data_IF_628622528701
#
_entry.id   IF_628622528701
#
_cell.length_a   1.000
_cell.length_b   1.000
_cell.length_c   1.000
_cell.angle_alpha   90.00
_cell.angle_beta   90.00
_cell.angle_gamma   90.00
#
_symmetry.space_group_name_H-M   'P 1'
#
loop_
_entity.id
_entity.type
_entity.pdbx_description
1 polymer ?
#
# COMPACT_ATOMS: atom_id res chain seq x y z
N UNK A 1 -23.47 13.22 -29.64
CA UNK A 1 -22.32 13.66 -30.16
C UNK A 1 -22.49 14.87 -31.20
N UNK A 2 -21.76 16.39 -30.85
CA UNK A 2 -21.68 17.31 -32.13
C UNK A 2 -21.42 17.05 -33.52
N UNK A 3 -22.08 17.30 -34.33
CA UNK A 3 -21.84 16.78 -35.97
C UNK A 3 -20.09 17.14 -36.32
N UNK A 4 -19.43 18.17 -35.46
CA UNK A 4 -17.96 18.14 -35.54
C UNK A 4 -17.38 16.80 -34.76
N UNK A 5 -17.38 16.62 -33.84
CA UNK A 5 -16.77 15.02 -33.54
C UNK A 5 -17.12 13.73 -33.95
N UNK A 6 -18.39 14.06 -35.19
CA UNK A 6 -18.96 12.55 -36.07
C UNK A 6 -17.75 13.06 -36.97
N UNK A 7 -17.34 14.01 -37.79
CA UNK A 7 -17.07 14.41 -38.96
C UNK A 7 -15.38 13.87 -38.43
N UNK A 8 -15.05 14.51 -37.09
CA UNK A 8 -13.39 14.55 -36.85
C UNK A 8 -13.14 12.70 -36.66
N UNK A 9 -14.07 11.79 -36.34
CA UNK A 9 -14.13 10.57 -35.73
C UNK A 9 -13.86 10.02 -37.34
N UNK A 10 -15.17 10.50 -38.16
CA UNK A 10 -14.75 9.86 -39.79
C UNK A 10 -13.89 10.23 -40.47
N UNK A 11 -13.22 11.39 -39.99
CA UNK A 11 -11.28 11.50 -40.59
C UNK A 11 -10.41 10.90 -39.69
N UNK A 12 -10.83 10.18 -38.88
CA UNK A 12 -9.63 9.41 -37.56
C UNK A 12 -10.16 8.44 -38.65
N UNK A 13 -11.23 7.61 -38.91
CA UNK A 13 -11.62 6.49 -39.79
C UNK A 13 -10.82 6.31 -40.81
N UNK A 14 -10.83 7.46 -41.91
CA UNK A 14 -10.16 7.16 -43.40
C UNK A 14 -8.37 7.56 -43.56
N UNK A 15 -8.14 8.40 -41.90
CA UNK A 15 -6.40 9.20 -41.72
C UNK A 15 -6.09 8.39 -40.83
N UNK A 16 -5.35 7.46 -40.72
CA UNK A 16 -4.08 7.20 -39.54
C UNK A 16 -3.38 8.01 -38.75
N UNK A 17 -3.76 8.17 -37.49
CA UNK A 17 -3.42 9.26 -36.89
C UNK A 17 -3.76 10.80 -36.71
N UNK A 18 -4.77 10.76 -37.59
CA UNK A 18 -5.63 12.69 -37.74
C UNK A 18 -6.02 13.16 -36.94
N UNK A 19 -4.70 14.53 -37.30
CA UNK A 19 -5.08 15.33 -35.64
C UNK A 19 -5.34 16.38 -36.50
N UNK A 20 -6.29 17.37 -35.67
CA UNK A 20 -6.78 18.60 -35.79
C UNK A 20 -6.00 19.96 -35.61
N UNK A 21 -5.08 20.32 -36.37
CA UNK A 21 -4.30 21.46 -36.21
C UNK A 21 -4.02 22.41 -37.66
N UNK A 22 -2.91 23.20 -37.37
CA UNK A 22 -3.01 23.64 -38.03
C UNK A 22 -2.64 23.59 -40.15
N UNK A 23 -2.09 22.65 -40.09
CA UNK A 23 -2.28 21.80 -41.30
C UNK A 23 -3.44 21.21 -41.99
N UNK A 24 -4.55 21.18 -40.90
CA UNK A 24 -5.99 19.99 -41.45
C UNK A 24 -7.00 21.22 -41.19
N UNK A 25 -7.15 22.55 -40.40
CA UNK A 25 -8.04 23.52 -39.84
C UNK A 25 -8.94 23.38 -40.48
N UNK A 26 -7.59 24.20 -41.77
CA UNK A 26 -8.49 24.92 -43.02
C UNK A 26 -9.31 24.28 -44.14
N UNK A 27 -9.31 22.95 -43.84
CA UNK A 27 -9.91 21.66 -44.55
C UNK A 27 -11.02 20.95 -43.90
N UNK A 28 -11.62 21.33 -42.56
CA UNK A 28 -12.44 21.62 -41.78
C UNK A 28 -13.30 22.51 -42.04
N UNK A 29 -14.56 21.95 -41.73
CA UNK A 29 -15.96 22.97 -41.74
C UNK A 29 -15.90 23.64 -40.37
N UNK A 30 -15.46 25.58 -40.16
CA UNK A 30 -15.23 25.45 -38.92
C UNK A 30 -15.55 27.32 -38.73
N UNK A 31 -14.99 28.30 -38.18
CA UNK A 31 -15.87 29.74 -38.12
C UNK A 31 -14.26 30.19 -38.73
N UNK A 32 -13.10 29.64 -39.61
CA UNK A 32 -12.23 30.17 -40.07
C UNK A 32 -12.38 29.54 -41.70
N UNK A 33 -13.62 28.79 -42.00
CA UNK A 33 -13.74 28.24 -43.12
C UNK A 33 -14.92 29.10 -43.96
N UNK A 34 -16.07 29.18 -42.68
CA UNK A 34 -17.04 29.56 -43.51
C UNK A 34 -17.61 31.20 -42.78
N UNK A 35 -18.49 31.85 -43.87
CA UNK A 35 -19.13 33.09 -43.69
C UNK A 35 -19.57 33.33 -42.07
N UNK A 36 -19.20 34.55 -41.81
CA UNK A 36 -19.67 35.14 -40.22
C UNK A 36 -21.11 34.58 -39.96
N UNK A 37 -21.93 35.15 -41.11
CA UNK A 37 -23.24 34.99 -40.74
C UNK A 37 -23.73 33.65 -40.88
N UNK A 38 -23.46 32.65 -41.40
CA UNK A 38 -23.44 31.02 -41.35
C UNK A 38 -23.42 30.79 -40.03
N UNK A 39 -21.89 31.16 -39.75
CA UNK A 39 -21.48 30.52 -38.50
C UNK A 39 -23.00 31.13 -37.42
N UNK A 40 -22.96 32.43 -37.24
CA UNK A 40 -24.03 32.76 -36.58
C UNK A 40 -25.62 32.58 -36.42
N UNK A 41 -25.72 32.49 -38.08
CA UNK A 41 -27.13 31.27 -37.81
C UNK A 41 -26.72 29.99 -37.64
N UNK A 42 -26.47 29.29 -37.42
CA UNK A 42 -25.81 28.41 -36.73
C UNK A 42 -25.71 27.86 -35.27
N UNK A 43 -25.02 29.18 -34.67
CA UNK A 43 -25.02 29.27 -33.13
C UNK A 43 -26.69 29.41 -32.85
N UNK A 44 -27.32 30.39 -33.69
CA UNK A 44 -28.62 30.97 -33.10
C UNK A 44 -29.61 29.86 -33.33
N UNK A 45 -29.62 28.86 -34.53
CA UNK A 45 -30.39 27.60 -34.74
C UNK A 45 -30.30 26.71 -33.75
N UNK A 46 -29.28 27.14 -32.54
CA UNK A 46 -28.91 25.89 -31.66
C UNK A 46 -28.13 24.35 -31.73
N UNK A 47 -27.49 24.68 -32.87
CA UNK A 47 -26.43 23.96 -33.48
C UNK A 47 -24.88 23.78 -32.63
N UNK A 48 -25.44 22.13 -31.99
CA UNK A 48 -23.85 22.05 -30.96
C UNK A 48 -22.82 22.01 -31.87
N UNK A 49 -21.34 22.37 -31.33
CA UNK A 49 -20.25 23.27 -31.47
C UNK A 49 -19.68 23.00 -30.64
N UNK A 50 -17.96 23.16 -30.59
CA UNK A 50 -16.96 23.09 -30.09
C UNK A 50 -16.40 24.26 -29.83
N UNK A 51 -15.75 24.99 -29.10
CA UNK A 51 -14.63 26.08 -28.94
C UNK A 51 -13.19 25.17 -28.98
N UNK A 52 -12.50 25.34 -30.11
CA UNK A 52 -10.83 25.03 -29.82
C UNK A 52 -9.95 25.93 -29.76
N UNK A 53 -8.93 25.31 -29.37
CA UNK A 53 -7.55 26.67 -28.91
C UNK A 53 -7.01 26.65 -30.51
N UNK A 54 -7.07 27.95 -31.43
CA UNK A 54 -5.81 27.84 -32.31
C UNK A 54 -4.98 27.79 -31.98
N UNK A 55 -3.84 27.03 -32.36
CA UNK A 55 -2.19 27.24 -32.09
C UNK A 55 -1.57 27.23 -33.27
N UNK A 56 -1.01 28.60 -33.08
CA UNK A 56 -0.22 29.17 -34.34
C UNK A 56 1.38 27.66 -34.36
N UNK A 57 1.46 27.36 -35.33
CA UNK A 57 2.84 26.19 -35.75
C UNK A 57 3.88 27.18 -35.30
N UNK A 58 5.19 26.84 -35.57
CA UNK A 58 6.54 27.02 -35.64
C UNK A 58 6.76 27.68 -33.96
N UNK A 59 6.18 27.78 -33.07
CA UNK A 59 6.76 28.70 -31.62
C UNK A 59 7.36 27.51 -30.92
N UNK A 60 8.56 27.66 -30.45
CA UNK A 60 8.90 26.70 -29.37
C UNK A 60 8.65 27.18 -28.17
N UNK A 61 7.73 26.27 -27.40
CA UNK A 61 7.21 26.62 -26.22
C UNK A 61 8.04 25.94 -25.43
N UNK A 62 8.37 27.19 -24.40
CA UNK A 62 9.49 26.70 -23.04
C UNK A 62 8.62 26.18 -22.17
N UNK A 63 8.98 25.19 -21.19
CA UNK A 63 7.90 24.94 -20.31
C UNK A 63 9.38 24.58 -19.12
N UNK A 64 9.09 25.57 -17.96
CA UNK A 64 10.04 25.10 -16.60
C UNK A 64 9.71 24.37 -15.84
N UNK A 65 10.05 23.22 -15.86
CA UNK A 65 9.42 21.87 -15.22
C UNK A 65 10.49 21.99 -13.80
N UNK A 66 9.95 21.77 -12.40
CA UNK A 66 10.95 22.01 -11.54
C UNK A 66 11.74 20.40 -11.09
N UNK A 67 11.07 19.44 -11.76
CA UNK A 67 11.73 17.98 -11.68
C UNK A 67 12.44 18.04 -13.13
N UNK A 68 11.94 18.24 -14.10
CA UNK A 68 12.60 17.63 -15.35
C UNK A 68 13.95 18.78 -15.89
N UNK A 69 13.10 19.99 -15.57
CA UNK A 69 14.22 20.96 -15.82
C UNK A 69 13.85 21.55 -16.79
N UNK A 70 14.35 22.40 -17.76
CA UNK A 70 14.06 23.06 -19.23
C UNK A 70 13.16 22.01 -20.32
N UNK A 71 11.63 22.31 -20.60
CA UNK A 71 11.12 21.15 -21.60
C UNK A 71 10.91 22.10 -22.56
N UNK A 72 11.69 22.11 -23.92
CA UNK A 72 10.76 22.98 -25.19
C UNK A 72 10.15 21.48 -26.01
N UNK A 73 9.37 22.08 -26.32
CA UNK A 73 8.19 21.44 -27.39
C UNK A 73 7.52 22.37 -28.86
N UNK A 74 8.13 22.10 -29.63
CA UNK A 74 7.30 22.81 -31.06
C UNK A 74 5.78 23.12 -31.51
N UNK A 75 5.23 24.09 -31.11
CA UNK A 75 4.10 24.00 -31.13
C UNK A 75 3.58 23.03 -32.78
N UNK A 76 4.17 23.25 -34.03
CA UNK A 76 3.53 22.21 -35.01
C UNK A 76 3.26 21.21 -34.57
N UNK A 77 3.92 20.54 -33.08
CA UNK A 77 3.44 19.19 -33.29
C UNK A 77 2.17 19.02 -32.29
N UNK A 78 1.37 20.10 -31.79
CA UNK A 78 0.28 20.43 -31.13
C UNK A 78 -0.75 20.44 -31.78
N UNK A 79 -2.05 19.75 -30.89
CA UNK A 79 -3.32 19.37 -32.04
C UNK A 79 -4.39 20.52 -31.48
N UNK A 80 -5.41 21.51 -31.99
CA UNK A 80 -6.09 22.40 -31.83
C UNK A 80 -7.10 21.76 -30.50
N UNK A 81 -6.66 21.69 -29.21
CA UNK A 81 -7.99 20.80 -28.70
C UNK A 81 -8.88 21.34 -27.95
N UNK A 82 -9.86 20.98 -27.93
CA UNK A 82 -11.34 21.17 -27.30
C UNK A 82 -11.06 21.64 -26.08
N UNK A 83 -11.70 23.10 -26.22
CA UNK A 83 -11.66 23.63 -24.70
C UNK A 83 -13.29 23.94 -24.21
N UNK A 84 -14.00 23.95 -25.15
CA UNK A 84 -15.30 23.55 -24.52
C UNK A 84 -16.24 23.19 -25.60
N UNK A 85 -17.63 22.23 -24.99
CA UNK A 85 -18.29 21.73 -25.39
C UNK A 85 -19.64 22.08 -25.75
N UNK A 86 -20.99 22.45 -26.21
CA UNK A 86 -21.70 23.59 -26.60
C UNK A 86 -22.86 21.94 -25.43
N UNK A 87 -22.94 21.40 -26.32
CA UNK A 87 -23.59 19.75 -26.05
C UNK A 87 -23.97 19.86 -24.31
N UNK A 88 -22.52 19.73 -23.89
CA UNK A 88 -22.36 19.34 -22.28
C UNK A 88 -22.44 20.48 -21.89
N UNK A 89 -22.54 21.94 -21.87
CA UNK A 89 -22.65 23.05 -21.67
C UNK A 89 -21.46 23.39 -20.57
N UNK A 90 -20.37 22.50 -21.02
CA UNK A 90 -19.05 21.94 -19.59
C UNK A 90 -17.91 22.39 -20.85
N UNK A 91 -16.57 22.89 -19.86
CA UNK A 91 -15.38 23.31 -20.75
C UNK A 91 -14.82 21.41 -20.50
N UNK A 92 -14.08 21.61 -21.70
CA UNK A 92 -12.95 20.12 -20.99
C UNK A 92 -11.89 20.39 -20.11
N UNK A 93 -11.08 18.89 -19.82
CA UNK A 93 -10.10 19.30 -18.12
C UNK A 93 -9.29 20.50 -19.01
N UNK A 94 -8.69 20.69 -20.07
CA UNK A 94 -7.26 21.72 -20.34
C UNK A 94 -7.88 23.03 -19.73
N UNK A 95 -9.31 23.97 -20.25
CA UNK A 95 -9.53 24.82 -20.08
C UNK A 95 -9.91 24.88 -18.56
N UNK A 96 -10.77 24.24 -17.83
CA UNK A 96 -11.08 23.74 -16.34
C UNK A 96 -10.11 24.18 -15.75
N UNK A 97 -9.05 23.24 -15.95
CA UNK A 97 -7.68 23.11 -15.10
C UNK A 97 -7.00 25.08 -14.58
N UNK A 98 -6.95 24.93 -16.14
CA UNK A 98 -6.44 26.49 -16.29
C UNK A 98 -6.81 27.68 -15.15
N UNK A 99 -8.33 27.70 -15.78
CA UNK A 99 -9.30 28.71 -15.22
C UNK A 99 -9.29 27.92 -13.42
N UNK A 100 -9.58 27.03 -13.14
CA UNK A 100 -9.13 26.66 -11.70
C UNK A 100 -8.25 26.89 -10.53
N UNK A 101 -6.89 26.73 -11.99
CA UNK A 101 -5.55 26.60 -10.56
C UNK A 101 -4.89 28.57 -10.65
N UNK A 102 -5.69 29.05 -12.14
CA UNK A 102 -5.93 31.05 -11.99
C UNK A 102 -6.52 31.33 -10.91
N UNK A 103 -7.53 31.14 -10.47
CA UNK A 103 -8.80 31.45 -9.87
C UNK A 103 -8.98 30.93 -8.54
N UNK A 104 -7.66 29.76 -8.37
CA UNK A 104 -7.83 29.36 -7.01
C UNK A 104 -5.88 29.68 -6.63
N UNK A 105 -5.47 30.53 -7.12
CA UNK A 105 -4.28 30.97 -6.86
C UNK A 105 -2.73 29.61 -6.78
N UNK A 106 -3.51 28.93 -7.12
CA UNK A 106 -2.17 27.51 -7.25
C UNK A 106 -0.82 28.02 -7.71
N UNK A 107 -0.21 28.10 -6.76
CA UNK A 107 1.12 27.89 -6.89
C UNK A 107 2.43 27.21 -7.37
N UNK A 108 1.72 25.90 -7.37
CA UNK A 108 2.51 24.27 -8.03
C UNK A 108 1.71 23.72 -8.54
N UNK A 109 1.99 23.34 -9.35
CA UNK A 109 1.16 21.96 -9.99
C UNK A 109 2.25 21.19 -10.08
N UNK A 110 1.84 19.96 -9.71
CA UNK A 110 2.82 18.69 -9.14
C UNK A 110 1.62 17.59 -9.39
N UNK A 111 2.24 17.04 -10.35
CA UNK A 111 0.81 15.79 -11.57
C UNK A 111 2.00 14.63 -11.90
N UNK A 112 1.75 13.56 -12.42
CA UNK A 112 2.44 12.85 -13.13
C UNK A 112 2.81 12.75 -14.42
N UNK A 113 3.94 12.77 -14.76
CA UNK A 113 4.32 13.05 -16.15
C UNK A 113 3.71 12.45 -17.63
N UNK A 114 2.29 11.45 -17.11
CA UNK A 114 1.60 11.20 -18.42
C UNK A 114 1.12 12.45 -18.84
N UNK A 115 0.96 14.01 -18.14
CA UNK A 115 0.75 15.25 -18.08
C UNK A 115 1.29 16.17 -18.94
N UNK A 116 2.94 15.58 -18.64
CA UNK A 116 3.76 16.75 -19.39
C UNK A 116 3.46 16.80 -20.87
N UNK A 117 3.09 16.11 -21.68
CA UNK A 117 3.28 16.77 -23.41
C UNK A 117 1.55 17.21 -23.25
N UNK A 118 0.93 17.76 -22.36
CA UNK A 118 -0.11 18.76 -22.26
C UNK A 118 0.56 20.12 -21.73
N UNK A 119 1.66 20.33 -20.96
CA UNK A 119 1.97 21.31 -20.14
C UNK A 119 2.54 22.65 -21.36
N UNK A 120 2.85 22.08 -23.08
CA UNK A 120 3.08 23.56 -23.57
C UNK A 120 1.54 23.74 -24.17
N UNK A 121 0.60 23.06 -24.42
CA UNK A 121 -0.64 23.62 -24.12
C UNK A 121 -1.49 24.24 -23.15
N UNK A 122 -1.10 24.44 -22.15
CA UNK A 122 -1.43 24.98 -20.55
C UNK A 122 -0.55 26.40 -20.51
N UNK A 123 0.71 26.39 -21.14
CA UNK A 123 1.82 27.51 -21.15
C UNK A 123 1.05 28.76 -22.15
N UNK A 124 0.30 27.80 -23.12
CA UNK A 124 -0.23 28.88 -24.53
C UNK A 124 -1.19 28.95 -24.13
N UNK A 125 -2.47 28.77 -23.16
CA UNK A 125 -3.61 29.05 -22.46
C UNK A 125 -3.58 30.65 -21.53
N UNK A 126 -2.71 30.32 -20.81
CA UNK A 126 -1.87 31.32 -19.97
C UNK A 126 -1.80 32.42 -20.66
N UNK A 127 -0.77 32.55 -21.87
CA UNK A 127 -0.59 33.80 -22.41
C UNK A 127 -1.79 33.95 -22.69
N UNK A 128 -2.47 33.27 -23.88
CA UNK A 128 -3.56 33.62 -24.32
C UNK A 128 -4.74 34.13 -23.27
N UNK A 129 -4.83 33.96 -22.12
CA UNK A 129 -5.83 34.89 -21.04
C UNK A 129 -4.92 35.84 -20.64
N UNK A 130 -3.91 36.35 -20.77
CA UNK A 130 -3.19 37.49 -20.25
C UNK A 130 -2.81 37.00 -18.65
N UNK A 131 -2.20 35.42 -18.20
CA UNK A 131 -2.45 35.16 -16.98
C UNK A 131 -0.69 34.67 -17.17
N UNK A 132 0.10 35.07 -17.38
CA UNK A 132 1.50 34.73 -17.72
C UNK A 132 2.45 35.25 -16.33
N UNK A 133 1.70 35.99 -15.64
CA UNK A 133 2.32 36.84 -14.50
C UNK A 133 1.75 35.41 -13.01
N UNK A 134 0.63 34.97 -13.25
CA UNK A 134 0.10 33.97 -12.40
C UNK A 134 0.17 32.72 -12.75
N UNK A 135 0.26 32.00 -13.63
CA UNK A 135 0.86 30.72 -14.49
C UNK A 135 1.86 29.94 -13.18
N UNK A 136 1.17 28.93 -12.37
CA UNK A 136 1.82 28.05 -11.82
C UNK A 136 3.34 27.26 -12.19
N UNK A 137 3.71 27.32 -10.97
CA UNK A 137 5.49 26.17 -11.51
C UNK A 137 5.12 24.87 -11.84
N UNK A 138 5.49 24.11 -12.86
CA UNK A 138 5.09 22.82 -12.79
C UNK A 138 5.85 21.63 -12.60
N UNK A 139 5.64 20.64 -11.86
CA UNK A 139 6.52 19.94 -11.53
C UNK A 139 5.82 18.17 -12.08
N UNK A 140 6.79 17.49 -13.08
CA UNK A 140 5.73 16.59 -13.25
C UNK A 140 6.56 15.04 -12.81
N UNK A 141 6.06 14.16 -11.46
CA UNK A 141 6.63 13.26 -10.63
C UNK A 141 6.99 11.96 -11.74
N UNK A 142 7.59 11.05 -11.80
CA UNK A 142 7.91 9.80 -12.38
C UNK A 142 6.65 9.30 -12.17
N UNK A 143 6.43 8.37 -13.24
CA UNK A 143 5.79 7.00 -13.28
C UNK A 143 6.08 5.88 -12.71
N UNK A 144 4.92 5.54 -11.73
CA UNK A 144 5.20 4.59 -11.05
C UNK A 144 5.45 3.07 -11.90
N UNK A 145 6.21 2.37 -11.99
CA UNK A 145 6.45 1.34 -13.15
C UNK A 145 5.81 -0.23 -12.14
N UNK A 146 5.40 -1.25 -13.06
CA UNK A 146 5.81 -2.42 -12.71
C UNK A 146 6.50 -3.01 -11.75
N UNK A 147 6.40 -3.91 -10.90
CA UNK A 147 7.49 -4.54 -9.93
C UNK A 147 8.01 -5.66 -10.89
N UNK A 148 7.24 -6.44 -11.82
CA UNK A 148 7.96 -6.84 -12.83
C UNK A 148 8.12 -6.67 -14.46
N UNK A 149 8.47 -6.18 -15.00
CA UNK A 149 8.80 -6.08 -16.32
C UNK A 149 8.64 -4.97 -16.73
N UNK A 150 8.19 -4.03 -17.60
CA UNK A 150 8.33 -2.52 -18.24
C UNK A 150 6.80 -2.40 -18.27
N UNK A 151 6.65 -0.84 -18.19
CA UNK A 151 5.45 -0.08 -18.32
C UNK A 151 4.81 0.14 -16.59
N UNK A 152 3.90 0.93 -17.04
CA UNK A 152 3.36 1.81 -16.17
C UNK A 152 2.42 0.85 -15.23
N UNK A 153 2.49 1.04 -13.56
CA UNK A 153 1.58 0.44 -12.69
C UNK A 153 -0.01 0.83 -13.08
N UNK A 154 -0.81 0.08 -12.59
CA UNK A 154 -2.47 -0.17 -12.97
C UNK A 154 -3.06 -0.68 -11.86
N UNK A 155 -4.27 -0.20 -11.68
CA UNK A 155 -5.01 -1.08 -10.39
C UNK A 155 -4.91 -2.75 -10.74
N UNK A 156 -4.99 -3.06 -11.98
CA UNK A 156 -5.49 -4.56 -12.07
C UNK A 156 -3.90 -5.22 -11.77
N UNK A 157 -2.58 -4.67 -11.84
CA UNK A 157 -1.51 -5.20 -11.30
C UNK A 157 -1.58 -5.67 -9.72
N UNK A 158 -2.26 -4.80 -9.11
CA UNK A 158 -2.69 -4.88 -7.92
C UNK A 158 -3.12 -6.14 -7.42
N UNK A 159 -4.56 -5.99 -7.65
CA UNK A 159 -5.65 -7.38 -7.84
C UNK A 159 -4.68 -8.55 -8.45
N UNK A 160 -3.48 -8.55 -9.46
CA UNK A 160 -2.59 -10.11 -9.81
C UNK A 160 -1.81 -10.65 -8.96
N UNK A 161 -1.29 -9.40 -8.39
CA UNK A 161 -0.28 -9.63 -7.56
C UNK A 161 -0.47 -9.38 -6.24
N UNK A 162 -1.28 -9.90 -5.41
CA UNK A 162 -1.83 -9.60 -4.48
C UNK A 162 -1.66 -8.18 -3.30
N UNK A 163 -1.19 -7.11 -3.82
CA UNK A 163 -0.74 -5.87 -2.93
C UNK A 163 -2.04 -4.70 -3.13
N UNK A 164 -2.06 -3.97 -1.72
CA UNK A 164 -3.22 -2.78 -1.96
C UNK A 164 -2.66 -1.74 -2.64
N UNK A 165 -3.96 -1.14 -3.29
CA UNK A 165 -3.31 -0.38 -4.51
C UNK A 165 -4.54 1.05 -3.76
N UNK A 166 -5.50 0.85 -3.43
CA UNK A 166 -6.32 1.66 -2.84
C UNK A 166 -5.50 2.18 -0.86
N UNK A 167 -6.01 3.53 -0.59
CA UNK A 167 -5.98 3.26 1.03
C UNK A 167 -6.79 2.56 1.79
N UNK A 168 -8.20 2.68 1.07
CA UNK A 168 -9.37 1.69 1.91
C UNK A 168 -10.10 0.52 0.90
N UNK A 169 -10.16 -0.30 1.53
CA UNK A 169 -11.02 -1.89 0.70
C UNK A 169 -12.12 -0.49 -0.48
N UNK A 170 -12.26 -1.15 -1.82
CA UNK A 170 -13.00 -0.39 -2.65
C UNK A 170 -13.89 -1.20 -3.00
N UNK A 171 -15.32 -1.13 -2.82
CA UNK A 171 -16.10 -1.41 -3.35
C UNK A 171 -16.59 -1.11 -4.63
N UNK A 172 -16.60 -1.20 -6.25
CA UNK A 172 -16.73 -1.09 -7.11
C UNK A 172 -18.36 -0.84 -7.40
N UNK A 173 -19.24 0.28 -7.37
CA UNK A 173 -20.89 0.40 -7.42
C UNK A 173 -21.25 -0.02 -9.25
N UNK A 174 -20.45 -0.25 -9.65
CA UNK A 174 -20.74 -0.61 -10.95
C UNK A 174 -20.54 -1.96 -11.11
N UNK A 175 -19.54 -2.79 -10.96
CA UNK A 175 -18.98 -4.48 -11.23
C UNK A 175 -19.32 -4.54 -10.33
N UNK A 176 -19.68 -4.27 -8.97
CA UNK A 176 -19.30 -5.52 -7.82
C UNK A 176 -17.95 -5.43 -7.63
N UNK A 177 -16.69 -5.34 -7.79
CA UNK A 177 -15.64 -5.95 -7.49
C UNK A 177 -15.44 -5.12 -6.83
N UNK A 178 -14.37 -6.21 -5.51
CA UNK A 178 -13.76 -6.07 -4.42
C UNK A 178 -12.16 -5.47 -4.47
N UNK A 179 -12.07 -4.06 -4.56
CA UNK A 179 -10.59 -4.44 -4.65
C UNK A 179 -9.65 -3.92 -3.03
N UNK A 180 -8.07 -4.59 -2.56
CA UNK A 180 -8.26 -4.72 -0.94
C UNK A 180 -7.85 -3.41 -0.83
N UNK A 181 -7.66 -2.91 0.61
CA UNK A 181 -7.36 -1.72 1.16
C UNK A 181 -5.93 -1.76 1.75
N UNK A 182 -5.10 -0.92 2.03
CA UNK A 182 -3.84 -0.76 2.55
C UNK A 182 -4.13 -0.93 4.50
N UNK A 183 -5.34 -0.74 4.49
CA UNK A 183 -5.73 -0.73 5.99
C UNK A 183 -6.28 -2.11 6.28
N UNK A 184 -7.10 -2.70 5.40
CA UNK A 184 -7.88 -3.68 5.39
C UNK A 184 -6.45 -5.10 5.30
N UNK A 185 -5.41 -4.97 4.39
CA UNK A 185 -4.66 -5.58 4.32
C UNK A 185 -3.62 -5.25 5.41
N UNK A 186 -3.94 -4.32 6.54
CA UNK A 186 -3.01 -4.50 7.73
C UNK A 186 -1.65 -3.74 7.80
N UNK A 187 -1.74 -2.85 6.91
CA UNK A 187 -0.20 -1.88 6.92
C UNK A 187 -0.63 -0.86 7.94
N UNK A 188 0.33 -0.30 8.17
CA UNK A 188 0.13 0.77 9.36
C UNK A 188 0.41 2.08 8.73
N UNK A 189 -0.45 2.92 8.74
CA UNK A 189 -0.42 4.19 7.85
C UNK A 189 0.87 4.92 8.18
N UNK A 190 1.71 5.32 8.99
CA UNK A 190 3.45 5.48 8.74
C UNK A 190 4.35 4.83 8.10
N UNK A 191 3.48 3.50 7.50
CA UNK A 191 4.60 2.49 6.87
C UNK A 191 4.47 2.82 5.22
N UNK A 192 2.71 2.94 5.54
CA UNK A 192 2.56 3.10 3.98
C UNK A 192 3.18 4.70 3.35
N UNK A 193 2.68 5.25 4.39
CA UNK A 193 2.99 6.92 4.11
C UNK A 193 4.74 7.26 3.68
N UNK A 194 5.63 6.47 4.52
CA UNK A 194 7.19 6.37 4.19
C UNK A 194 7.83 5.27 3.18
N UNK A 195 6.83 4.02 2.76
CA UNK A 195 7.13 3.55 1.72
C UNK A 195 6.68 4.94 0.13
N UNK A 196 5.26 4.99 0.44
CA UNK A 196 5.51 6.15 -0.88
C UNK A 196 6.06 7.25 -0.66
N UNK A 197 6.21 7.97 0.06
CA UNK A 197 6.96 8.92 0.16
C UNK A 197 8.78 8.71 -0.86
N UNK A 198 9.19 7.54 -1.20
CA UNK A 198 10.27 6.63 -1.28
C UNK A 198 10.45 6.37 -2.94
N UNK A 199 8.92 6.56 -3.57
CA UNK A 199 8.78 6.44 -4.44
C UNK A 199 8.99 7.13 -5.58
N UNK A 200 10.03 7.12 -6.08
CA UNK A 200 10.61 8.79 -6.86
C UNK A 200 10.91 9.63 -6.43
N UNK A 201 11.55 9.58 -5.19
CA UNK A 201 12.16 10.52 -4.51
C UNK A 201 13.00 10.09 -3.31
N UNK A 202 13.95 10.75 -2.76
CA UNK A 202 14.97 10.27 -1.74
C UNK A 202 15.41 11.83 -0.95
N UNK A 203 15.76 11.29 0.37
CA UNK A 203 16.10 12.57 1.03
C UNK A 203 17.58 13.40 1.22
N UNK A 204 18.23 12.15 -0.39
CA UNK A 204 19.70 12.83 -0.40
C UNK A 204 20.47 11.85 0.20
N UNK A 205 20.35 11.24 1.22
CA UNK A 205 21.40 9.88 1.98
C UNK A 205 21.09 8.54 2.03
N UNK A 206 21.48 8.04 2.64
CA UNK A 206 20.48 6.64 2.98
C UNK A 206 19.54 6.33 3.67
N UNK A 207 18.83 7.20 4.38
CA UNK A 207 18.35 7.38 5.31
C UNK A 207 16.47 6.58 4.68
N UNK A 208 16.33 5.65 5.17
CA UNK A 208 14.99 4.88 4.47
C UNK A 208 13.98 5.08 5.69
N UNK A 209 14.10 5.05 6.96
CA UNK A 209 12.65 5.39 7.78
C UNK A 209 12.98 6.35 8.39
N UNK A 210 11.56 7.24 8.31
CA UNK A 210 11.19 8.29 8.49
C UNK A 210 9.96 8.90 8.63
N UNK A 211 10.23 9.27 10.48
CA UNK A 211 8.55 10.20 10.43
C UNK A 211 7.76 10.58 9.92
N UNK A 212 6.64 11.06 9.66
CA UNK A 212 6.19 12.03 8.77
C UNK A 212 6.59 13.34 9.15
N UNK A 213 7.37 14.36 10.02
CA UNK A 213 7.93 15.45 10.75
C UNK A 213 9.21 15.26 9.79
N UNK A 214 10.07 14.13 9.99
CA UNK A 214 11.23 14.26 8.89
C UNK A 214 11.32 14.23 7.64
N UNK A 215 9.93 13.60 7.02
CA UNK A 215 9.76 13.35 5.72
C UNK A 215 9.23 15.05 5.44
N UNK A 216 8.22 15.72 5.94
CA UNK A 216 8.12 16.96 5.41
C UNK A 216 9.18 17.88 5.87
N UNK A 217 10.12 17.81 6.85
CA UNK A 217 11.66 18.76 7.00
C UNK A 217 12.24 18.50 6.04
N UNK A 218 12.60 17.06 5.45
CA UNK A 218 13.62 16.65 4.10
C UNK A 218 12.73 16.97 2.78
N UNK A 219 11.64 17.18 2.59
CA UNK A 219 11.01 17.02 1.60
C UNK A 219 11.42 17.99 0.43
N UNK A 220 11.70 17.84 -0.37
CA UNK A 220 12.74 18.92 -1.84
C UNK A 220 12.20 18.44 -2.57
N UNK A 221 11.47 19.44 -4.07
CA UNK A 221 10.93 18.53 -5.66
C UNK A 221 12.43 17.90 -6.36
N UNK A 222 13.66 18.74 -5.62
CA UNK A 222 15.10 18.83 -6.49
C UNK A 222 15.14 17.60 -6.51
N UNK A 223 15.10 16.61 -5.43
CA UNK A 223 15.51 15.65 -5.32
C UNK A 223 14.33 14.29 -6.05
N UNK A 224 13.09 14.74 -6.19
CA UNK A 224 12.61 14.17 -6.91
C UNK A 224 13.27 13.24 -8.56
N UNK A 225 13.35 12.11 -8.89
CA UNK A 225 13.66 11.03 -9.56
C UNK A 225 13.10 11.53 -11.19
N UNK A 226 14.31 12.10 -12.22
CA UNK A 226 13.35 11.90 -13.55
C UNK A 226 12.88 10.77 -14.33
N UNK A 227 13.56 9.70 -13.30
CA UNK A 227 13.39 7.67 -14.25
C UNK A 227 11.71 7.78 -13.51
N UNK A 228 11.28 6.67 -14.33
CA UNK A 228 10.03 5.96 -13.54
C UNK A 228 10.74 5.01 -12.02
N UNK A 229 9.93 4.78 -11.13
CA UNK A 229 9.79 3.95 -9.70
C UNK A 229 9.22 2.78 -9.62
N UNK A 230 10.18 2.10 -10.02
CA UNK A 230 9.61 0.42 -9.51
C UNK A 230 9.04 0.58 -7.99
N UNK A 231 7.95 0.10 -8.39
CA UNK A 231 6.90 -0.36 -6.99
C UNK A 231 7.05 -1.51 -6.63
N UNK A 232 7.95 -1.63 -5.87
CA UNK A 232 8.43 -2.78 -4.83
C UNK A 232 7.03 -2.88 -3.67
N UNK A 233 6.03 -4.01 -3.77
CA UNK A 233 5.53 -4.20 -2.56
C UNK A 233 6.23 -4.98 -1.52
N UNK A 234 7.40 -5.58 -1.92
CA UNK A 234 7.97 -6.32 -0.63
C UNK A 234 8.82 -5.49 0.02
N UNK A 235 9.12 -4.14 -0.91
CA UNK A 235 9.92 -2.77 0.15
C UNK A 235 8.37 -2.89 1.28
N UNK A 236 7.30 -2.43 0.75
CA UNK A 236 6.47 -2.57 1.59
C UNK A 236 5.75 -3.06 2.72
N UNK A 237 5.99 -4.37 2.82
CA UNK A 237 5.67 -4.82 4.10
C UNK A 237 7.29 -5.15 4.80
N UNK A 238 8.34 -4.70 4.15
CA UNK A 238 9.54 -4.71 4.96
C UNK A 238 9.32 -3.63 5.67
N UNK A 239 8.67 -2.40 5.19
CA UNK A 239 8.71 -1.46 6.21
C UNK A 239 7.44 -1.65 7.29
N UNK A 240 6.64 -2.11 6.76
CA UNK A 240 5.31 -2.77 7.76
C UNK A 240 5.94 -2.95 8.96
N UNK A 241 7.13 -4.07 8.85
CA UNK A 241 7.74 -5.25 9.30
C UNK A 241 8.30 -3.89 10.40
N UNK A 242 8.96 -2.85 9.71
CA UNK A 242 10.03 -1.99 10.56
C UNK A 242 9.37 -1.15 12.02
N UNK A 243 8.07 -0.39 11.03
CA UNK A 243 7.04 0.26 12.06
C UNK A 243 6.61 -0.52 12.99
N UNK A 244 6.30 -1.95 13.06
CA UNK A 244 5.93 -2.76 14.03
C UNK A 244 6.82 -2.66 15.14
N UNK A 245 7.82 -2.90 14.59
CA UNK A 245 9.31 -3.00 15.60
C UNK A 245 9.84 -2.03 16.55
N UNK A 246 9.29 -0.98 15.71
CA UNK A 246 9.34 0.57 16.32
C UNK A 246 8.79 1.36 17.16
N UNK A 247 7.21 0.62 17.12
CA UNK A 247 6.08 0.92 17.93
C UNK A 247 6.62 -0.05 19.10
N UNK A 248 6.06 1.27 20.55
CA UNK A 248 5.93 0.07 21.71
C UNK A 248 5.03 -1.24 21.49
N UNK A 249 5.30 -1.92 22.33
CA UNK A 249 4.30 -3.29 22.61
C UNK A 249 2.93 -3.37 23.17
N UNK A 250 3.23 -2.33 24.20
CA UNK A 250 1.88 -1.91 24.38
C UNK A 250 0.72 -1.42 23.56
N UNK A 251 1.13 -0.67 22.44
CA UNK A 251 0.65 -0.35 21.30
C UNK A 251 0.19 -1.00 20.38
N UNK A 252 1.02 -2.02 19.71
CA UNK A 252 1.05 -3.22 18.75
C UNK A 252 -0.19 -4.51 20.00
N UNK A 253 0.01 -4.45 21.20
CA UNK A 253 -0.99 -4.86 21.72
C UNK A 253 -2.49 -4.75 21.75
N UNK A 254 -2.88 -3.53 21.68
CA UNK A 254 -3.94 -2.37 21.49
C UNK A 254 -4.29 -2.67 19.94
N UNK A 255 -3.87 -3.00 19.35
CA UNK A 255 -3.58 -3.35 17.63
C UNK A 255 -4.21 -4.60 17.39
N UNK A 256 -3.82 -5.70 18.52
CA UNK A 256 -3.94 -6.95 18.09
C UNK A 256 -5.27 -7.87 18.78
N UNK A 257 -6.26 -6.07 19.60
CA UNK A 257 -7.33 -6.88 20.67
C UNK A 257 -8.19 -6.84 19.46
N UNK A 258 -8.45 -6.00 18.16
CA UNK A 258 -9.82 -6.38 17.51
C UNK A 258 -9.35 -7.78 17.04
N UNK A 259 -8.13 -8.26 16.67
CA UNK A 259 -7.67 -9.23 15.63
C UNK A 259 -7.84 -10.59 16.68
N UNK A 260 -7.80 -10.74 17.88
CA UNK A 260 -8.51 -11.73 19.16
C UNK A 260 -9.78 -11.95 18.77
N UNK A 261 -10.62 -10.88 18.67
CA UNK A 261 -11.94 -10.60 18.60
C UNK A 261 -12.66 -11.13 17.47
N UNK A 262 -11.68 -11.01 16.03
CA UNK A 262 -12.13 -11.64 14.87
C UNK A 262 -11.89 -13.33 15.08
N UNK A 263 -11.31 -13.78 15.74
CA UNK A 263 -10.70 -15.21 16.06
C UNK A 263 -11.54 -16.04 16.98
N UNK A 264 -12.66 -15.02 17.79
CA UNK A 264 -13.55 -15.16 18.74
C UNK A 264 -13.12 -15.81 20.09
N UNK A 265 -11.98 -14.63 20.20
CA UNK A 265 -11.75 -14.65 21.65
C UNK A 265 -11.89 -13.23 22.20
N UNK A 266 -13.28 -13.37 23.81
CA UNK A 266 -13.12 -12.06 23.87
C UNK A 266 -11.92 -11.36 24.20
N UNK A 267 -11.74 -10.29 24.15
CA UNK A 267 -9.98 -9.89 24.41
C UNK A 267 -10.38 -9.19 25.52
N UNK A 268 -11.59 -8.70 26.30
CA UNK A 268 -11.81 -8.07 27.80
C UNK A 268 -11.01 -9.12 28.63
N UNK A 269 -11.12 -10.53 28.88
CA UNK A 269 -10.62 -11.43 29.64
C UNK A 269 -9.25 -11.36 29.42
N UNK A 270 -8.48 -10.20 28.77
CA UNK A 270 -7.16 -10.55 29.24
C UNK A 270 -6.58 -8.65 29.35
N UNK A 271 -5.89 -8.97 30.48
CA UNK A 271 -5.16 -7.61 30.75
C UNK A 271 -4.04 -7.01 29.38
N UNK A 272 -3.76 -5.48 30.00
CA UNK A 272 -2.96 -4.99 28.73
C UNK A 272 -1.63 -5.34 29.30
N UNK A 273 -1.06 -5.92 30.33
CA UNK A 273 0.04 -6.26 30.87
C UNK A 273 0.67 -7.39 30.46
N UNK A 274 -0.61 -8.67 30.25
CA UNK A 274 -0.80 -10.02 29.77
C UNK A 274 -0.60 -9.64 28.25
N UNK A 275 -1.35 -8.85 27.20
CA UNK A 275 -1.13 -8.86 25.65
C UNK A 275 0.57 -8.16 25.71
N UNK A 276 0.77 -7.54 26.00
CA UNK A 276 1.80 -6.69 25.88
C UNK A 276 2.99 -7.52 25.99
N UNK A 277 3.14 -8.58 27.10
CA UNK A 277 4.32 -9.38 27.29
C UNK A 277 3.82 -10.71 26.08
N UNK A 278 2.80 -11.01 25.75
CA UNK A 278 2.39 -12.08 24.47
C UNK A 278 2.81 -11.43 23.18
N UNK A 279 3.10 -10.44 22.75
CA UNK A 279 3.59 -9.15 21.59
C UNK A 279 4.79 -9.41 22.02
N UNK A 280 5.55 -8.49 23.60
CA UNK A 280 6.48 -9.02 23.00
C UNK A 280 7.80 -10.03 22.59
N UNK A 281 6.87 -11.03 22.70
CA UNK A 281 7.75 -12.53 22.76
C UNK A 281 7.35 -13.17 20.78
N UNK A 282 6.69 -12.33 20.32
CA UNK A 282 7.02 -13.06 18.96
C UNK A 282 6.95 -11.37 17.65
N UNK A 283 6.84 -10.13 18.11
CA UNK A 283 6.37 -9.15 17.53
C UNK A 283 7.86 -9.39 15.90
N UNK A 284 8.70 -9.39 16.61
CA UNK A 284 9.87 -9.69 15.55
C UNK A 284 9.71 -10.67 14.45
N UNK A 285 8.23 -11.12 14.63
CA UNK A 285 8.66 -12.76 13.41
C UNK A 285 7.30 -12.56 12.75
N UNK A 286 6.43 -10.99 12.87
CA UNK A 286 5.25 -11.03 12.06
C UNK A 286 5.74 -9.41 11.17
N UNK A 287 4.98 -9.46 10.16
CA UNK A 287 5.07 -7.94 9.10
C UNK A 287 3.82 -7.49 9.45
N UNK A 288 2.76 -7.83 9.74
CA UNK A 288 1.53 -7.32 9.89
C UNK A 288 0.97 -7.94 11.21
N UNK A 289 -0.12 -6.63 11.56
CA UNK A 289 -0.47 -7.45 12.83
C UNK A 289 -1.53 -8.71 13.56
N UNK A 290 -2.13 -8.79 12.30
CA UNK A 290 -3.20 -9.62 11.77
C UNK A 290 -2.35 -11.10 11.90
N UNK A 291 -0.91 -11.08 11.47
CA UNK A 291 -0.18 -12.38 11.94
C UNK A 291 -0.14 -12.77 13.22
N UNK A 292 -0.31 -11.92 14.09
CA UNK A 292 0.04 -12.08 15.57
C UNK A 292 -0.60 -13.39 16.04
N UNK A 293 -1.76 -13.54 16.05
CA UNK A 293 -3.02 -14.72 15.87
C UNK A 293 -1.81 -16.16 15.49
N UNK A 294 -1.85 -16.52 14.37
CA UNK A 294 -0.93 -17.68 14.36
C UNK A 294 0.36 -17.67 15.45
N UNK A 295 0.94 -16.86 15.57
CA UNK A 295 1.98 -16.92 16.44
C UNK A 295 1.68 -16.84 17.90
N UNK A 296 0.54 -16.37 18.29
CA UNK A 296 0.28 -16.23 19.35
C UNK A 296 -0.83 -17.47 20.14
N UNK A 297 -1.74 -17.94 19.27
CA UNK A 297 -3.33 -18.88 19.56
C UNK A 297 -2.63 -19.58 20.26
N UNK A 298 -1.84 -20.18 20.61
CA UNK A 298 -1.80 -21.50 21.96
C UNK A 298 -1.69 -20.79 23.20
N UNK A 299 -1.60 -19.15 23.54
CA UNK A 299 -1.48 -18.68 24.94
C UNK A 299 -2.97 -18.03 25.38
N UNK A 300 -3.84 -17.94 24.52
CA UNK A 300 -5.45 -18.14 24.26
C UNK A 300 -6.52 -19.53 24.20
N UNK A 301 -6.08 -20.42 23.37
CA UNK A 301 -6.63 -21.85 23.14
C UNK A 301 -5.67 -22.70 23.19
N UNK A 302 -6.22 -23.95 23.98
CA UNK A 302 -5.32 -25.00 24.35
C UNK A 302 -5.53 -25.74 23.09
N UNK A 303 -4.37 -26.50 22.51
CA UNK A 303 -4.05 -27.66 21.48
C UNK A 303 -5.46 -28.41 21.55
N UNK A 304 -5.88 -29.02 20.34
CA UNK A 304 -6.88 -30.07 20.34
C UNK A 304 -6.43 -31.07 19.46
N UNK A 305 -5.23 -30.47 18.67
CA UNK A 305 -4.27 -31.19 17.56
C UNK A 305 -3.27 -31.34 17.85
N UNK A 306 -2.43 -31.75 16.83
CA UNK A 306 -1.00 -31.65 17.33
C UNK A 306 -0.33 -31.91 15.94
N UNK A 307 0.57 -31.38 15.92
CA UNK A 307 1.22 -31.48 14.44
C UNK A 307 2.41 -32.92 14.20
N UNK A 308 1.29 -33.69 13.25
CA UNK A 308 1.40 -35.06 12.95
C UNK A 308 3.27 -35.36 12.39
N UNK A 309 4.31 -34.17 11.70
CA UNK A 309 5.15 -34.28 11.54
C UNK A 309 6.03 -34.54 12.91
N UNK A 310 6.02 -33.52 13.67
CA UNK A 310 6.51 -33.07 15.25
C UNK A 310 5.89 -34.38 15.97
N UNK A 311 4.55 -34.96 16.07
CA UNK A 311 4.25 -36.24 16.44
C UNK A 311 5.17 -37.30 16.67
N UNK A 312 5.79 -37.98 15.32
CA UNK A 312 6.06 -38.76 14.44
C UNK A 312 7.72 -38.63 14.95
N UNK A 313 8.11 -37.28 15.33
CA UNK A 313 9.85 -37.39 15.27
C UNK A 313 9.85 -37.22 16.68
N UNK A 314 9.04 -36.76 17.68
CA UNK A 314 9.22 -36.32 19.21
C UNK A 314 8.63 -36.98 20.14
N UNK A 315 7.30 -37.78 19.83
CA UNK A 315 6.63 -38.56 20.79
C UNK A 315 6.90 -40.01 20.49
N UNK A 316 7.63 -40.53 21.66
CA UNK A 316 7.96 -42.07 21.20
C UNK A 316 7.40 -42.80 22.54
N UNK A 317 7.55 -44.09 22.54
CA UNK A 317 6.98 -44.76 23.92
C UNK A 317 6.97 -44.64 25.10
N UNK A 318 8.08 -43.93 25.57
CA UNK A 318 8.92 -42.79 26.38
C UNK A 318 8.16 -42.43 26.99
N UNK A 319 7.84 -41.28 25.98
CA UNK A 319 7.14 -39.90 26.31
C UNK A 319 6.35 -39.52 27.20
N UNK A 320 5.28 -40.49 27.35
CA UNK A 320 4.02 -40.27 28.23
C UNK A 320 4.90 -40.21 30.00
N UNK A 321 5.45 -41.75 30.01
CA UNK A 321 6.21 -41.85 31.54
C UNK A 321 6.71 -40.38 31.69
N UNK A 322 8.20 -40.08 30.92
CA UNK A 322 8.93 -39.09 30.67
C UNK A 322 8.03 -37.30 30.97
N UNK A 323 6.86 -37.12 30.73
CA UNK A 323 5.99 -35.90 30.69
C UNK A 323 5.21 -36.11 32.20
N UNK A 324 5.09 -37.21 32.25
CA UNK A 324 3.97 -37.83 33.52
C UNK A 324 5.21 -37.27 34.56
N UNK A 325 6.40 -37.76 34.82
CA UNK A 325 7.82 -37.21 35.93
C UNK A 325 7.75 -35.49 35.42
N UNK A 326 7.90 -35.11 34.42
CA UNK A 326 7.75 -33.46 34.05
C UNK A 326 6.54 -32.65 35.29
N UNK A 327 5.38 -33.72 34.74
CA UNK A 327 4.22 -32.98 35.57
C UNK A 327 4.71 -33.24 37.20
N UNK A 328 4.87 -33.91 37.59
CA UNK A 328 5.53 -33.98 39.23
C UNK A 328 6.48 -33.09 39.64
N UNK A 329 7.42 -32.66 38.66
CA UNK A 329 7.82 -31.57 38.60
C UNK A 329 7.54 -30.34 38.74
N UNK A 330 7.08 -30.00 37.63
CA UNK A 330 6.38 -28.89 37.76
C UNK A 330 5.45 -28.60 39.08
N UNK A 331 4.78 -29.62 39.49
CA UNK A 331 4.14 -28.91 40.53
C UNK A 331 4.60 -28.49 41.48
N UNK A 332 5.66 -29.43 42.06
CA UNK A 332 6.63 -28.83 43.30
C UNK A 332 7.59 -27.44 42.73
N UNK A 333 7.12 -27.22 41.56
CA UNK A 333 7.67 -25.18 41.80
C UNK A 333 7.03 -24.13 42.42
N UNK A 334 7.48 -23.37 43.14
CA UNK A 334 6.81 -22.79 44.10
C UNK A 334 6.98 -21.35 42.97
N UNK A 335 8.06 -20.64 42.44
CA UNK A 335 7.75 -19.43 41.57
C UNK A 335 7.96 -19.80 40.47
N UNK A 336 6.49 -19.88 40.40
CA UNK A 336 6.23 -20.44 38.24
C UNK A 336 6.94 -19.88 37.17
N UNK A 337 7.52 -18.38 37.45
CA UNK A 337 8.09 -17.52 36.62
C UNK A 337 8.98 -18.21 35.78
N UNK A 338 9.45 -17.55 34.54
CA UNK A 338 10.34 -18.24 33.17
C UNK A 338 11.70 -18.83 33.80
N UNK A 339 12.42 -17.74 34.76
CA UNK A 339 13.94 -18.63 34.70
C UNK A 339 14.20 -19.55 35.72
N UNK A 340 13.17 -19.11 36.67
CA UNK A 340 12.96 -20.55 37.55
C UNK A 340 12.92 -21.82 37.51
N UNK A 341 11.52 -21.65 36.79
CA UNK A 341 11.10 -22.95 36.36
C UNK A 341 12.12 -23.50 34.91
N UNK A 342 12.50 -22.91 34.57
CA UNK A 342 13.90 -23.40 33.57
C UNK A 342 14.62 -23.91 34.10
N UNK A 343 15.39 -23.38 35.24
CA UNK A 343 16.54 -24.03 35.75
C UNK A 343 16.24 -25.33 36.70
N UNK A 344 14.99 -25.58 37.46
CA UNK A 344 14.60 -26.30 37.71
C UNK A 344 14.15 -27.65 36.52
N UNK A 345 13.91 -27.18 35.76
CA UNK A 345 13.33 -28.43 34.31
C UNK A 345 14.45 -28.60 34.10
N UNK A 346 15.38 -28.08 33.73
CA UNK A 346 16.86 -28.38 33.13
C UNK A 346 17.87 -28.90 34.38
N UNK A 347 17.56 -28.75 35.22
CA UNK A 347 18.04 -29.43 36.55
C UNK A 347 18.32 -31.01 36.46
N UNK A 348 16.66 -31.22 36.51
CA UNK A 348 15.90 -32.38 36.85
C UNK A 348 15.93 -33.13 35.45
N UNK A 349 16.31 -32.55 34.18
CA UNK A 349 16.50 -33.63 32.47
C UNK A 349 17.60 -33.89 32.63
N UNK A 350 18.80 -32.67 33.01
CA UNK A 350 20.20 -33.36 33.51
C UNK A 350 20.45 -34.56 34.40
N UNK A 351 19.99 -34.31 35.63
CA UNK A 351 20.02 -35.25 37.04
C UNK A 351 19.45 -36.54 36.41
N UNK A 352 18.61 -36.89 35.66
CA UNK A 352 17.66 -38.22 35.10
C UNK A 352 18.74 -38.58 33.89
N UNK A 353 19.74 -37.93 33.58
CA UNK A 353 20.30 -38.19 32.62
C UNK A 353 19.54 -38.34 31.04
N UNK A 354 18.36 -37.79 30.81
CA UNK A 354 17.12 -37.72 28.97
C UNK A 354 18.15 -36.56 28.72
N UNK A 355 17.75 -36.66 27.28
CA UNK A 355 18.22 -36.20 26.16
C UNK A 355 17.51 -34.87 25.88
N UNK A 356 18.34 -33.73 26.45
CA UNK A 356 17.32 -32.20 26.49
C UNK A 356 16.16 -32.53 25.57
N UNK A 357 16.93 -32.14 24.58
CA UNK A 357 16.11 -31.71 23.12
C UNK A 357 14.95 -32.75 22.85
N UNK A 358 14.90 -33.99 23.41
CA UNK A 358 13.92 -34.30 23.32
C UNK A 358 12.72 -34.42 24.22
N UNK A 359 12.88 -34.29 25.38
CA UNK A 359 12.03 -33.69 26.65
C UNK A 359 11.66 -32.41 26.54
N UNK A 360 12.61 -31.22 25.76
CA UNK A 360 11.80 -29.90 26.04
C UNK A 360 10.97 -30.04 24.18
N UNK A 361 11.64 -30.81 23.41
CA UNK A 361 10.60 -30.64 21.98
C UNK A 361 9.17 -31.36 22.52
N UNK A 362 9.23 -32.39 23.20
CA UNK A 362 7.78 -33.06 23.83
C UNK A 362 7.05 -32.19 24.35
N UNK A 363 8.00 -31.81 25.41
CA UNK A 363 7.26 -30.17 26.44
C UNK A 363 6.40 -29.69 25.27
N UNK A 364 7.26 -28.97 24.86
CA UNK A 364 6.81 -27.89 23.72
C UNK A 364 5.72 -28.16 23.14
N UNK A 365 5.39 -29.51 22.07
CA UNK A 365 4.14 -30.06 21.69
C UNK A 365 3.03 -30.41 22.57
N UNK A 366 3.49 -31.00 23.75
CA UNK A 366 1.91 -31.03 24.94
C UNK A 366 1.54 -29.59 25.00
N UNK A 367 2.45 -28.49 24.74
CA UNK A 367 1.86 -27.07 25.52
C UNK A 367 0.86 -26.43 24.20
N UNK A 368 1.72 -26.30 23.12
CA UNK A 368 1.52 -25.69 21.65
C UNK A 368 0.88 -26.19 20.88
N UNK A 369 0.73 -27.50 20.56
CA UNK A 369 0.37 -28.11 19.51
C UNK A 369 1.24 -28.51 18.76
N UNK A 370 2.04 -28.19 18.38
CA UNK A 370 3.87 -28.08 17.66
C UNK A 370 5.41 -27.53 18.21
N UNK A 371 6.30 -28.10 17.33
CA UNK A 371 7.78 -27.63 17.88
C UNK A 371 8.47 -26.44 17.56
N UNK A 372 7.04 -25.46 17.57
CA UNK A 372 7.38 -24.04 16.87
C UNK A 372 6.51 -22.98 18.40
N UNK A 373 7.88 -21.59 18.22
CA UNK A 373 7.09 -20.72 18.93
C UNK A 373 8.46 -20.08 19.53
N UNK A 374 7.73 -19.03 20.70
CA UNK A 374 9.24 -18.59 21.23
C UNK A 374 9.80 -19.37 22.47
N UNK A 375 10.34 -19.01 23.90
CA UNK A 375 10.96 -19.58 25.01
C UNK A 375 9.61 -20.26 25.66
N UNK A 376 9.71 -21.68 25.86
CA UNK A 376 9.18 -22.47 26.41
C UNK A 376 8.71 -21.99 28.08
N UNK A 377 9.56 -21.64 28.47
CA UNK A 377 9.03 -21.28 29.64
C UNK A 377 8.40 -19.74 29.82
N UNK A 378 8.52 -18.87 28.81
CA UNK A 378 8.38 -17.85 28.90
C UNK A 378 6.66 -18.23 28.62
N UNK A 379 6.14 -19.67 27.80
CA UNK A 379 5.20 -19.85 27.11
C UNK A 379 3.98 -20.08 28.79
N UNK A 380 4.87 -20.47 29.36
CA UNK A 380 4.50 -21.78 30.81
C UNK A 380 4.29 -20.56 31.32
N UNK A 381 4.88 -19.38 31.91
CA UNK A 381 4.93 -18.40 32.61
C UNK A 381 3.57 -17.78 32.62
N UNK A 382 3.23 -17.49 30.93
CA UNK A 382 2.18 -16.60 30.79
C UNK A 382 0.74 -17.50 30.85
N UNK A 383 0.93 -19.07 30.65
CA UNK A 383 -0.89 -19.57 30.42
C UNK A 383 -0.79 -19.94 31.77
N UNK A 384 0.06 -20.04 32.84
CA UNK A 384 0.40 -20.63 34.37
C UNK A 384 0.50 -22.32 34.56
N UNK A 385 0.83 -22.54 35.49
CA UNK A 385 0.85 -23.55 36.71
C UNK A 385 -0.20 -24.78 35.33
N UNK A 386 -1.26 -24.64 36.40
CA UNK A 386 -2.48 -25.10 36.16
C UNK A 386 -2.56 -25.39 34.92
N UNK A 387 -2.95 -24.54 33.58
CA UNK A 387 -2.68 -24.86 32.10
C UNK A 387 -1.93 -25.42 31.23
N UNK A 388 -0.63 -25.27 32.44
CA UNK A 388 0.18 -25.97 31.52
C UNK A 388 0.60 -27.57 32.06
N UNK A 389 -0.21 -27.86 32.94
CA UNK A 389 -0.26 -29.49 33.70
C UNK A 389 -1.61 -30.01 32.85
N UNK A 390 -2.51 -29.21 32.53
CA UNK A 390 -3.63 -29.73 31.86
C UNK A 390 -3.46 -30.05 30.51
N UNK A 391 -2.17 -29.20 30.05
CA UNK A 391 -2.00 -29.90 28.51
C UNK A 391 -1.54 -30.59 28.37
N UNK A 392 0.08 -30.81 29.33
CA UNK A 392 0.41 -32.39 28.97
C UNK A 392 -0.11 -33.44 29.60
N UNK A 393 -0.91 -33.23 30.67
CA UNK A 393 -2.31 -34.19 30.40
C UNK A 393 -2.94 -34.60 29.31
N UNK A 394 -3.64 -33.88 28.82
CA UNK A 394 -4.24 -33.90 27.40
C UNK A 394 -3.31 -34.65 26.17
N UNK A 395 -2.12 -33.96 25.97
CA UNK A 395 -1.43 -34.75 25.35
C UNK A 395 -0.86 -36.13 25.83
N UNK A 396 -0.91 -36.67 26.67
CA UNK A 396 -0.69 -38.07 26.88
C UNK A 396 -1.55 -38.79 27.17
N UNK A 397 -3.16 -38.37 26.70
CA UNK A 397 -4.06 -38.85 26.81
C UNK A 397 -4.67 -39.25 24.97
N UNK A 398 -4.28 -38.40 24.67
CA UNK A 398 -4.21 -38.37 23.25
C UNK A 398 -3.14 -39.23 21.97
N UNK A 399 -2.18 -38.71 22.37
CA UNK A 399 -0.61 -39.24 21.77
C UNK A 399 -0.40 -40.85 22.14
N UNK A 400 -1.01 -41.26 23.12
CA UNK A 400 -0.98 -42.87 23.43
C UNK A 400 -0.53 -43.80 22.48
#
# INVERSE_FOLDING_TARGET
>A
GSEMCIRDRAKRAEIANFQYDASTRMQMRNSLTLPKEEVDALIAAGKQYVVRFKIEPNEDVHVNDLIRGEVVINSSILDDKVLYKSADELPTYHLANIVDDHLMEVSHVIRGEEWLPSAPLHVLLYRAFGWEDTMPAFAHLPLLLKPEGNGKLSKRDGDRLGFPVFPLEWHDPKSGDVSSGYRESGYLPEAVINFLALLGWNPGNDQELMSMDELVKLFDLSHCSKSGAKFDYKKGIWFNHEYIMMKPDAEIACLFRPVLESNGIDASNYSDEFLTKVVSLVKGRVNFVKELWDQTRFFFVAPTEYAAKDVKKRWSEDTPRIMTELMDVLRGIGDFSSKPSEDIVIGWITERGYHMGNVMNAFRLSVVGECKGPHMFDITELIGKEETLARIQRAIDILK
#
